data_IF_359286378360
#
_entry.id   IF_359286378360
#
_cell.length_a   1.000
_cell.length_b   1.000
_cell.length_c   1.000
_cell.angle_alpha   90.00
_cell.angle_beta   90.00
_cell.angle_gamma   90.00
#
_symmetry.space_group_name_H-M   'P 1'
#
loop_
_entity.id
_entity.type
_entity.pdbx_description
1 polymer ?
#
# COMPACT_ATOMS: atom_id res chain seq x y z
N UNK A 1 18.91 0.86 22.94
CA UNK A 1 19.08 2.17 21.74
C UNK A 1 18.27 1.60 20.72
N UNK A 2 18.80 0.45 19.94
CA UNK A 2 18.51 -0.15 18.93
C UNK A 2 16.87 -0.13 18.96
N UNK A 3 16.36 -1.12 19.58
CA UNK A 3 14.79 -0.85 19.47
C UNK A 3 13.97 0.13 19.81
N UNK A 4 14.05 1.05 20.29
CA UNK A 4 13.48 2.57 20.50
C UNK A 4 13.27 3.10 19.14
N UNK A 5 14.88 3.13 18.03
CA UNK A 5 14.60 3.53 16.95
C UNK A 5 13.72 2.62 15.97
N UNK A 6 13.88 1.33 16.04
CA UNK A 6 13.17 1.02 15.13
C UNK A 6 11.34 1.14 15.15
N UNK A 7 10.81 1.16 16.79
CA UNK A 7 9.47 1.72 17.11
C UNK A 7 9.48 3.24 16.39
N UNK A 8 10.11 4.21 16.37
CA UNK A 8 9.85 5.46 15.94
C UNK A 8 9.66 5.38 14.39
N UNK A 9 10.63 4.32 13.97
CA UNK A 9 10.67 4.09 11.97
C UNK A 9 9.28 3.65 11.84
N UNK A 10 8.96 2.47 12.81
CA UNK A 10 7.45 2.10 12.38
C UNK A 10 6.61 3.09 12.71
N UNK A 11 6.49 3.78 13.64
CA UNK A 11 5.33 4.89 13.83
C UNK A 11 5.27 5.90 12.68
N UNK A 12 6.65 5.91 12.49
CA UNK A 12 6.48 6.81 11.05
C UNK A 12 6.11 6.36 9.48
N UNK A 13 6.16 5.55 9.24
CA UNK A 13 5.64 4.32 8.45
C UNK A 13 4.22 3.62 8.32
N UNK A 14 3.36 3.54 9.77
CA UNK A 14 2.47 3.32 9.69
C UNK A 14 1.37 3.64 9.07
N UNK A 15 1.28 5.12 8.49
CA UNK A 15 0.46 5.96 7.81
C UNK A 15 0.48 5.50 6.24
N UNK A 16 1.96 5.41 5.98
CA UNK A 16 2.21 4.90 4.59
C UNK A 16 1.71 3.68 4.20
N UNK A 17 0.45 3.89 2.84
CA UNK A 17 0.07 2.56 1.66
C UNK A 17 1.05 2.66 0.52
N UNK A 18 1.35 1.45 -0.08
CA UNK A 18 2.14 1.32 -0.79
C UNK A 18 1.47 0.99 -1.71
N UNK A 19 1.16 1.38 -3.52
CA UNK A 19 0.53 0.97 -4.46
C UNK A 19 1.40 0.66 -5.16
N UNK A 20 1.21 -0.82 -5.87
CA UNK A 20 1.96 -1.14 -7.53
C UNK A 20 0.87 -0.80 -8.15
N UNK A 21 1.27 -0.89 -9.92
CA UNK A 21 1.06 -1.33 -10.49
C UNK A 21 0.40 -0.05 -11.49
N UNK A 22 0.53 1.54 -10.73
CA UNK A 22 0.13 2.61 -11.18
C UNK A 22 1.04 3.14 -12.24
N UNK A 23 0.46 3.45 -13.64
CA UNK A 23 1.40 3.61 -14.54
C UNK A 23 2.33 5.20 -14.33
N UNK A 24 3.41 5.34 -14.63
CA UNK A 24 4.38 6.08 -14.27
C UNK A 24 3.86 7.65 -15.29
N UNK A 25 3.03 7.52 -16.03
CA UNK A 25 2.96 9.20 -17.10
C UNK A 25 1.45 9.28 -16.42
N UNK A 26 0.00 8.50 -15.32
CA UNK A 26 -0.63 9.40 -15.11
C UNK A 26 -0.77 10.38 -14.04
N UNK A 27 0.47 10.83 -13.78
CA UNK A 27 0.74 12.03 -12.16
C UNK A 27 1.14 13.39 -12.89
N UNK A 28 0.77 13.89 -13.76
CA UNK A 28 1.65 14.87 -14.22
C UNK A 28 1.04 16.22 -13.53
N UNK A 29 0.61 16.51 -12.84
CA UNK A 29 0.09 17.75 -11.88
C UNK A 29 0.20 17.97 -10.80
N UNK A 30 -0.70 16.98 -9.74
CA UNK A 30 -1.16 16.68 -8.72
C UNK A 30 -1.30 15.23 -8.28
N UNK A 31 -0.15 14.74 -7.99
CA UNK A 31 -0.07 13.11 -7.84
C UNK A 31 -1.26 13.19 -6.10
N UNK A 32 -1.43 13.88 -5.36
CA UNK A 32 -2.04 13.76 -4.35
C UNK A 32 -3.58 14.01 -4.33
N UNK A 33 -4.12 14.73 -5.17
CA UNK A 33 -5.07 14.85 -5.84
C UNK A 33 -5.50 13.56 -6.29
N UNK A 34 -4.81 12.96 -7.40
CA UNK A 34 -4.57 11.83 -8.55
C UNK A 34 -4.89 10.76 -7.30
N UNK A 35 -4.04 10.51 -6.10
CA UNK A 35 -4.73 9.12 -5.33
C UNK A 35 -5.90 9.26 -4.53
N UNK A 36 -6.02 9.77 -3.96
CA UNK A 36 -7.59 10.46 -3.35
C UNK A 36 -8.78 10.23 -3.92
N UNK A 37 -8.41 10.93 -5.29
CA UNK A 37 -9.50 10.33 -6.41
C UNK A 37 -9.58 9.28 -6.58
N UNK A 38 -8.47 8.34 -7.05
CA UNK A 38 -8.34 6.75 -7.05
C UNK A 38 -8.67 6.14 -6.24
N UNK A 39 -8.59 6.68 -5.16
CA UNK A 39 -8.98 6.01 -3.43
C UNK A 39 -10.74 5.82 -3.68
N UNK A 40 -10.73 7.08 -3.61
CA UNK A 40 -12.90 6.82 -4.16
C UNK A 40 -13.52 6.41 -4.95
N UNK A 41 -12.72 6.59 -6.13
CA UNK A 41 -13.03 5.80 -7.31
C UNK A 41 -13.31 4.27 -7.27
N UNK A 42 -12.29 3.98 -6.54
CA UNK A 42 -12.20 2.29 -6.51
C UNK A 42 -12.93 2.21 -4.85
N UNK A 43 -13.03 2.71 -4.29
CA UNK A 43 -13.42 2.09 -2.55
C UNK A 43 -14.87 2.69 -2.26
N UNK A 44 -14.88 4.25 -2.73
CA UNK A 44 -16.28 4.94 -2.79
C UNK A 44 -15.99 6.17 -1.61
N UNK A 45 -16.50 6.90 -1.52
CA UNK A 45 -16.21 8.28 -0.50
C UNK A 45 -16.96 7.99 0.49
N UNK A 46 -17.95 7.26 0.59
CA UNK A 46 -18.23 6.49 2.25
C UNK A 46 -17.00 6.17 2.67
N UNK A 47 -16.20 4.75 2.13
CA UNK A 47 -14.90 4.42 2.70
C UNK A 47 -14.12 5.73 3.55
N UNK A 48 -14.16 6.84 3.12
CA UNK A 48 -13.08 8.15 3.79
C UNK A 48 -13.87 8.93 4.00
N UNK A 49 -14.47 9.59 5.69
CA UNK A 49 -15.10 10.28 6.15
C UNK A 49 -14.11 11.42 6.12
N UNK A 50 -12.58 12.01 6.05
CA UNK A 50 -12.37 12.82 5.68
C UNK A 50 -11.81 13.53 4.52
N UNK A 51 -12.11 14.54 3.77
CA UNK A 51 -11.86 15.39 2.23
C UNK A 51 -10.90 15.48 1.97
N UNK A 52 -9.54 15.11 2.36
CA UNK A 52 -8.16 14.87 2.04
C UNK A 52 -7.95 13.13 2.92
N UNK A 53 -7.72 12.77 2.29
CA UNK A 53 -7.17 11.71 2.44
C UNK A 53 -5.35 11.68 2.95
N UNK A 54 -5.00 11.92 1.67
CA UNK A 54 -3.22 11.85 1.59
C UNK A 54 -2.99 13.14 1.85
N UNK A 55 -1.38 12.90 2.58
CA UNK A 55 -0.97 14.13 3.26
C UNK A 55 0.35 14.29 1.98
N UNK A 56 0.96 13.27 1.51
CA UNK A 56 2.05 13.76 0.80
C UNK A 56 1.99 12.00 0.26
N UNK A 57 3.14 12.15 -1.13
CA UNK A 57 3.28 10.33 -1.43
C UNK A 57 4.45 11.27 -2.52
N UNK A 58 5.17 9.69 -2.61
CA UNK A 58 6.78 9.72 -3.42
C UNK A 58 6.54 8.24 -4.35
N UNK A 59 7.16 8.37 -5.13
CA UNK A 59 7.34 7.10 -6.05
C UNK A 59 8.89 6.73 -5.32
N UNK A 60 9.79 5.44 -5.41
CA UNK A 60 11.03 4.95 -5.39
C UNK A 60 11.62 6.15 -6.09
N UNK A 61 13.25 6.24 -5.32
CA UNK A 61 14.07 7.47 -6.28
C UNK A 61 14.46 6.09 -6.88
N UNK A 62 14.08 4.96 -7.61
CA UNK A 62 15.02 4.19 -8.77
C UNK A 62 14.45 4.94 -10.19
N UNK A 63 15.17 4.74 -11.07
CA UNK A 63 15.13 5.05 -12.34
C UNK A 63 13.46 4.45 -12.91
N UNK A 64 13.10 5.27 -14.00
CA UNK A 64 11.52 5.13 -14.56
C UNK A 64 11.92 3.55 -15.08
N UNK A 65 10.84 2.65 -15.03
CA UNK A 65 10.65 1.22 -15.70
C UNK A 65 10.42 1.20 -16.72
N UNK A 66 11.53 0.64 -17.27
CA UNK A 66 11.09 0.51 -19.33
C UNK A 66 10.11 -0.29 -18.90
N UNK A 67 9.47 -0.10 -20.52
CA UNK A 67 8.39 -0.73 -21.02
C UNK A 67 8.50 -2.15 -20.65
N UNK A 68 7.74 -2.53 -20.45
CA UNK A 68 7.40 -3.68 -20.16
C UNK A 68 7.32 -4.82 -18.49
N UNK A 69 8.16 -3.54 -17.97
CA UNK A 69 8.75 -3.68 -16.43
C UNK A 69 8.11 -3.45 -15.42
N UNK A 70 7.35 -3.72 -14.52
CA UNK A 70 6.32 -3.34 -13.37
C UNK A 70 6.91 -1.58 -13.03
N UNK A 71 5.76 -1.24 -13.19
CA UNK A 71 6.00 0.73 -12.52
C UNK A 71 6.55 0.43 -11.33
N UNK A 72 7.32 1.65 -10.97
CA UNK A 72 8.08 1.63 -9.89
C UNK A 72 6.79 2.54 -8.70
N UNK A 73 6.85 1.44 -7.25
CA UNK A 73 5.59 1.02 -6.43
C UNK A 73 5.66 2.80 -5.83
N UNK A 74 4.53 3.33 -5.92
CA UNK A 74 3.85 4.81 -5.12
C UNK A 74 3.35 4.68 -3.76
N UNK A 75 4.27 5.67 -2.85
CA UNK A 75 3.92 5.39 -1.71
C UNK A 75 3.24 6.92 -1.04
N UNK A 76 1.79 6.25 -0.71
CA UNK A 76 1.27 7.77 -0.25
C UNK A 76 1.24 7.23 1.38
N UNK A 77 1.46 8.31 2.12
CA UNK A 77 1.18 9.06 3.64
C UNK A 77 -0.14 9.73 3.81
N UNK A 78 -0.61 8.74 4.47
CA UNK A 78 -2.23 9.27 4.84
C UNK A 78 -2.19 9.96 5.82
N UNK A 79 -3.39 10.89 6.04
CA UNK A 79 -3.81 11.70 7.55
C UNK A 79 -3.67 10.92 8.85
N UNK A 80 -4.46 9.31 8.31
CA UNK A 80 -4.59 8.80 9.83
C UNK A 80 -4.47 7.05 9.45
N UNK A 81 -4.09 6.14 10.56
CA UNK A 81 -3.73 4.98 10.02
C UNK A 81 -5.11 3.84 9.99
N UNK A 82 -6.29 4.61 10.08
CA UNK A 82 -7.29 4.18 10.46
C UNK A 82 -8.13 3.88 8.20
N UNK A 83 -7.77 5.01 8.07
CA UNK A 83 -8.33 5.00 6.45
C UNK A 83 -6.88 4.32 5.90
N UNK A 84 -5.55 4.13 5.93
CA UNK A 84 -5.12 3.15 5.72
C UNK A 84 -5.13 1.70 6.03
N UNK A 85 -5.48 1.42 7.14
CA UNK A 85 -6.38 0.63 7.40
C UNK A 85 -7.49 -0.10 6.49
N UNK A 86 -8.46 0.62 6.13
CA UNK A 86 -9.60 0.58 5.48
C UNK A 86 -9.65 0.29 3.99
N UNK A 87 -8.35 1.50 3.63
CA UNK A 87 -7.96 0.88 2.71
C UNK A 87 -7.27 -0.50 1.92
N UNK A 88 -6.20 -1.01 2.72
CA UNK A 88 -6.05 -2.20 2.90
C UNK A 88 -6.55 -3.52 3.18
N UNK A 89 -8.43 -3.07 3.61
CA UNK A 89 -9.41 -4.05 3.83
C UNK A 89 -10.07 -4.23 2.65
N UNK A 90 -10.51 -3.10 2.18
CA UNK A 90 -11.17 -2.97 0.79
C UNK A 90 -10.74 -3.57 -0.41
N UNK A 91 -9.21 -2.93 -0.44
CA UNK A 91 -8.37 -4.03 -1.43
C UNK A 91 -8.33 -5.13 -1.19
N UNK A 92 -8.55 -5.73 -0.31
CA UNK A 92 -8.14 -7.15 0.01
C UNK A 92 -9.70 -7.59 -0.67
N UNK A 93 -10.87 -7.35 0.27
CA UNK A 93 -12.33 -7.97 -0.31
C UNK A 93 -12.61 -7.91 -1.17
N UNK A 94 -12.15 -6.41 -2.27
CA UNK A 94 -12.47 -6.52 -3.76
C UNK A 94 -11.44 -7.13 -4.77
N UNK A 95 -10.38 -7.35 -4.38
CA UNK A 95 -9.43 -8.60 -4.90
C UNK A 95 -9.72 -9.10 -5.99
N UNK A 96 -9.60 -8.88 -7.28
CA UNK A 96 -7.90 -7.92 -7.90
C UNK A 96 -9.12 -6.59 -8.01
N UNK A 97 -8.62 -5.48 -7.62
CA UNK A 97 -8.70 -4.08 -8.01
C UNK A 97 -8.43 -4.16 -9.33
N UNK A 98 -8.64 -3.97 -10.40
CA UNK A 98 -8.55 -3.29 -11.89
C UNK A 98 -8.84 -1.76 -11.91
N UNK A 99 -7.50 -0.77 -12.45
CA UNK A 99 -7.53 0.16 -12.73
C UNK A 99 -7.02 0.63 -14.05
N UNK A 100 -7.73 1.20 -15.13
CA UNK A 100 -7.42 0.99 -16.32
C UNK A 100 -7.04 -0.42 -17.20
N UNK A 101 -6.28 -0.11 -17.86
CA UNK A 101 -5.40 -1.87 -17.77
C UNK A 101 -4.21 -2.24 -16.90
N UNK A 102 -4.27 -1.77 -15.99
CA UNK A 102 -3.76 -2.71 -15.20
C UNK A 102 -4.01 -2.93 -13.83
N UNK A 103 -4.19 -4.13 -12.87
CA UNK A 103 -4.43 -4.50 -11.93
C UNK A 103 -3.73 -3.74 -10.76
N UNK A 104 -3.90 -3.29 -10.02
CA UNK A 104 -3.50 -2.58 -8.49
C UNK A 104 -3.24 -3.44 -7.23
N UNK A 105 -2.11 -3.13 -6.66
CA UNK A 105 -2.28 -4.59 -5.61
C UNK A 105 -1.74 -2.89 -4.33
N UNK A 106 -2.35 -3.12 -2.82
CA UNK A 106 -2.09 -2.17 -1.95
C UNK A 106 -1.30 -3.23 -1.18
N UNK A 107 -0.27 -2.41 -0.15
CA UNK A 107 0.39 -3.17 1.00
C UNK A 107 1.33 -1.89 1.92
N UNK A 108 0.77 -2.62 3.29
CA UNK A 108 1.29 -1.59 4.22
C UNK A 108 2.70 -1.17 3.91
N UNK A 109 3.35 0.03 4.21
CA UNK A 109 4.98 -0.17 4.21
C UNK A 109 5.78 -0.51 5.54
N UNK A 110 6.33 -0.95 5.65
CA UNK A 110 6.83 -1.97 6.78
C UNK A 110 8.42 -1.56 6.91
N UNK A 111 8.95 -1.48 8.02
CA UNK A 111 10.32 -1.07 8.23
C UNK A 111 10.79 -2.54 7.89
N UNK A 112 12.33 -2.55 7.29
CA UNK A 112 13.13 -3.71 7.10
C UNK A 112 12.79 -4.77 7.98
N UNK A 113 13.26 -4.69 9.19
CA UNK A 113 12.99 -5.27 10.45
C UNK A 113 11.74 -6.27 10.60
N UNK A 114 10.38 -5.29 10.39
CA UNK A 114 9.15 -6.06 10.18
C UNK A 114 9.19 -6.91 9.25
N UNK A 115 9.52 -6.25 8.05
CA UNK A 115 9.45 -7.22 6.54
C UNK A 115 10.24 -8.17 6.59
N UNK A 116 11.43 -8.01 6.98
CA UNK A 116 12.26 -9.88 7.49
C UNK A 116 11.81 -10.67 8.33
N UNK A 117 10.92 -10.05 9.05
CA UNK A 117 10.40 -10.84 10.54
C UNK A 117 9.03 -11.74 9.42
N UNK A 118 8.10 -10.96 8.81
CA UNK A 118 7.37 -11.41 7.70
C UNK A 118 7.92 -12.64 6.97
N UNK A 119 8.99 -12.40 6.67
CA UNK A 119 9.22 -13.87 5.59
C UNK A 119 9.78 -14.64 6.39
N UNK A 120 9.81 -14.72 7.83
CA UNK A 120 10.36 -16.15 8.52
C UNK A 120 8.79 -16.84 8.63
N UNK A 121 7.52 -16.56 8.67
CA UNK A 121 6.87 -16.66 8.26
C UNK A 121 5.77 -17.22 6.51
N UNK A 122 6.69 -16.95 6.02
CA UNK A 122 6.23 -17.27 4.49
C UNK A 122 5.75 -18.82 4.08
N UNK A 123 7.10 -19.45 5.18
CA UNK A 123 6.62 -21.08 4.17
C UNK A 123 5.26 -21.27 5.02
N UNK A 124 4.89 -21.30 6.14
CA UNK A 124 3.75 -21.34 6.78
C UNK A 124 2.49 -20.62 6.25
N UNK A 125 2.75 -19.32 5.37
CA UNK A 125 1.88 -18.62 4.98
C UNK A 125 1.19 -19.26 3.32
N UNK A 126 2.16 -20.15 2.52
CA UNK A 126 2.10 -20.95 1.58
C UNK A 126 1.19 -22.27 2.03
N UNK A 127 1.60 -23.08 3.12
CA UNK A 127 1.01 -24.08 3.62
C UNK A 127 -0.63 -23.56 4.07
N UNK A 128 -0.35 -22.39 4.56
CA UNK A 128 -1.94 -22.39 5.51
C UNK A 128 -3.17 -22.05 3.69
N UNK A 129 -2.32 -21.43 2.92
CA UNK A 129 -2.90 -21.43 1.46
C UNK A 129 -3.13 -22.23 1.29
N UNK A 130 -2.81 -23.47 0.96
CA UNK A 130 -2.51 -24.62 0.45
C UNK A 130 -3.82 -25.45 0.90
N UNK A 131 -3.58 -25.94 2.47
CA UNK A 131 -4.46 -26.45 3.32
C UNK A 131 -6.02 -25.61 3.70
N UNK A 132 -6.44 -24.05 3.24
CA UNK A 132 -7.21 -23.45 3.24
C UNK A 132 -7.87 -23.06 4.73
N UNK A 133 -6.24 -23.20 5.48
CA UNK A 133 -6.45 -23.13 6.95
C UNK A 133 -6.51 -21.12 7.06
N UNK A 134 -7.79 -20.75 7.69
CA UNK A 134 -7.67 -19.45 7.89
C UNK A 134 -6.57 -19.25 8.95
N UNK A 135 -5.75 -18.01 8.97
CA UNK A 135 -4.36 -17.24 9.46
C UNK A 135 -4.88 -15.76 9.10
N UNK A 136 -4.05 -15.32 10.38
CA UNK A 136 -4.23 -13.28 10.13
C UNK A 136 -2.71 -13.79 10.34
N UNK A 137 -1.86 -12.48 9.77
CA UNK A 137 -0.63 -11.81 10.35
C UNK A 137 -1.28 -10.74 10.85
N UNK A 138 -1.02 -10.46 12.15
CA UNK A 138 -1.46 -9.16 13.04
C UNK A 138 0.08 -8.38 12.35
#
# INVERSE_FOLDING_TARGET
MIAKNEDLEACSQHNNLRIRGIAETTEITRHDVFVENLLIELFGLQAFTETSVVKWLHRSLAPRSPIGVPPCPLTARLLNYRSRDMALRLACERSPVNYQESTLSFFPDFTKAVQDNWWKYADFKEYAQQTGLKYSIL
#
